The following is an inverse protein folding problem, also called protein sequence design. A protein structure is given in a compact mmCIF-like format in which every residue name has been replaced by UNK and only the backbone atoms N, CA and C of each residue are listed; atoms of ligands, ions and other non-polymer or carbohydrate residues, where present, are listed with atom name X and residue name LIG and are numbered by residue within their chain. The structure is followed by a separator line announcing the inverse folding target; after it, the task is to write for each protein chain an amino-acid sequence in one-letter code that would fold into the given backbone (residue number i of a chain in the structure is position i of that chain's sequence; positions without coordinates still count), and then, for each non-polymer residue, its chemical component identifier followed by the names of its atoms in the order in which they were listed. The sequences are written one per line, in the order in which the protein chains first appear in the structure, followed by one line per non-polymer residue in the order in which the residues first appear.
data_IF_132165147905
#
_entry.id   IF_132165147905
#
_cell.length_a   1.000
_cell.length_b   1.000
_cell.length_c   1.000
_cell.angle_alpha   90.00
_cell.angle_beta   90.00
_cell.angle_gamma   90.00
#
_symmetry.space_group_name_H-M   'P 1'
#
loop_
_entity.id
_entity.type
_entity.pdbx_description
1 polymer ?
#
# COMPACT_ATOMS: atom_id res chain seq x y z
N UNK A 1 33.86 -49.85 17.39
CA UNK A 1 32.34 -50.20 16.14
C UNK A 1 32.30 -50.07 15.43
N UNK A 2 31.97 -50.50 14.26
CA UNK A 2 31.51 -49.72 12.67
C UNK A 2 30.29 -50.36 12.57
N UNK A 3 29.44 -49.38 12.53
CA UNK A 3 27.96 -49.32 12.12
C UNK A 3 27.77 -49.58 10.60
N UNK A 4 27.57 -50.49 10.16
CA UNK A 4 27.14 -51.36 8.99
C UNK A 4 26.26 -50.05 8.06
N UNK A 5 26.82 -49.25 7.09
CA UNK A 5 25.63 -48.35 6.70
C UNK A 5 25.49 -49.46 5.70
N UNK A 6 23.66 -49.87 6.05
CA UNK A 6 22.37 -49.91 5.23
C UNK A 6 21.99 -49.20 4.13
N UNK A 7 22.72 -48.90 2.87
CA UNK A 7 21.96 -48.11 2.20
C UNK A 7 20.53 -49.13 1.53
N UNK A 8 19.74 -48.85 1.83
CA UNK A 8 18.09 -49.14 1.15
C UNK A 8 18.64 -48.61 -0.32
N UNK A 9 18.57 -49.23 -1.26
CA UNK A 9 18.25 -49.02 -2.62
C UNK A 9 17.23 -49.32 -2.80
N UNK A 10 16.08 -48.35 -3.09
CA UNK A 10 14.69 -48.67 -2.70
C UNK A 10 14.39 -48.88 -4.43
N UNK A 11 13.88 -50.31 -4.64
CA UNK A 11 13.87 -50.53 -6.18
C UNK A 11 11.73 -50.47 -6.11
N UNK A 12 11.59 -50.00 -7.22
CA UNK A 12 10.29 -49.24 -7.31
C UNK A 12 9.50 -50.57 -7.68
N UNK A 13 10.22 -51.41 -8.51
CA UNK A 13 9.31 -52.26 -9.11
C UNK A 13 8.96 -53.63 -7.78
N UNK A 14 9.96 -53.39 -7.11
CA UNK A 14 9.66 -54.62 -5.59
C UNK A 14 8.55 -53.71 -4.42
N UNK A 15 8.52 -52.53 -4.59
CA UNK A 15 7.16 -51.72 -4.17
C UNK A 15 6.03 -51.88 -5.03
N UNK A 16 5.94 -51.77 -6.11
CA UNK A 16 5.08 -51.91 -7.05
C UNK A 16 4.44 -53.72 -6.77
N UNK A 17 5.17 -54.50 -6.75
CA UNK A 17 4.89 -56.03 -6.73
C UNK A 17 3.98 -56.47 -5.62
N UNK A 18 4.56 -55.96 -4.29
CA UNK A 18 4.36 -55.97 -2.98
C UNK A 18 2.83 -55.09 -3.03
N UNK A 19 2.76 -54.16 -3.92
CA UNK A 19 1.36 -53.25 -3.77
C UNK A 19 0.27 -54.19 -4.26
N UNK A 20 0.41 -54.80 -5.67
CA UNK A 20 -0.59 -55.65 -6.58
C UNK A 20 -0.53 -56.93 -5.59
N UNK A 21 0.39 -57.49 -4.93
CA UNK A 21 -0.21 -58.97 -4.13
C UNK A 21 -1.20 -58.70 -3.11
N UNK A 22 -0.78 -57.33 -2.49
CA UNK A 22 -1.73 -57.21 -1.41
C UNK A 22 -3.41 -56.74 -1.73
N UNK A 23 -3.09 -55.76 -2.48
CA UNK A 23 -4.57 -55.51 -3.45
C UNK A 23 -4.99 -56.73 -3.98
N UNK A 24 -4.48 -57.78 -4.48
CA UNK A 24 -5.32 -59.05 -4.95
C UNK A 24 -5.51 -59.76 -3.82
N UNK A 25 -5.03 -59.87 -2.79
CA UNK A 25 -5.37 -60.68 -1.81
C UNK A 25 -6.61 -59.68 -0.66
N UNK A 26 -6.40 -58.49 -0.63
CA UNK A 26 -7.66 -57.57 -0.38
C UNK A 26 -8.76 -57.66 -0.62
N UNK A 27 -8.74 -57.87 -2.59
CA UNK A 27 -9.99 -57.68 -3.35
C UNK A 27 -10.64 -59.62 -2.68
N UNK A 28 -9.79 -60.30 -3.27
CA UNK A 28 -10.36 -61.32 -2.42
C UNK A 28 -10.98 -61.60 -1.22
N UNK A 29 -10.41 -61.31 -0.27
CA UNK A 29 -11.01 -60.88 1.14
C UNK A 29 -12.34 -60.01 0.96
N UNK A 30 -12.43 -58.93 0.19
CA UNK A 30 -13.41 -58.26 0.09
C UNK A 30 -14.75 -59.16 -0.63
N UNK A 31 -14.34 -59.78 -1.71
CA UNK A 31 -15.36 -60.30 -2.53
C UNK A 31 -15.89 -61.50 -1.48
N UNK A 32 -15.25 -62.32 -0.17
CA UNK A 32 -15.58 -63.53 0.16
C UNK A 32 -16.78 -62.82 1.38
N UNK A 33 -16.50 -61.30 1.52
CA UNK A 33 -17.23 -60.69 2.60
C UNK A 33 -18.27 -60.24 2.44
N UNK A 34 -19.17 -60.46 3.71
CA UNK A 34 -20.84 -60.78 3.23
C UNK A 34 -21.07 -58.77 2.50
N UNK A 35 -22.45 -58.75 1.91
CA UNK A 35 -22.92 -57.69 1.36
C UNK A 35 -22.41 -56.67 2.12
N UNK A 36 -23.32 -56.21 3.53
CA UNK A 36 -23.28 -55.50 4.41
C UNK A 36 -21.91 -55.22 5.04
N UNK A 37 -21.03 -55.42 4.81
CA UNK A 37 -19.23 -54.96 4.81
C UNK A 37 -18.68 -54.39 3.54
N UNK A 38 -19.13 -54.75 2.24
CA UNK A 38 -19.01 -54.47 1.09
C UNK A 38 -19.69 -53.37 0.91
N UNK A 39 -20.75 -52.91 1.48
CA UNK A 39 -21.46 -51.37 1.36
C UNK A 39 -20.92 -50.60 2.45
N UNK A 40 -20.32 -50.76 3.51
CA UNK A 40 -20.26 -50.26 4.63
C UNK A 40 -18.85 -49.74 4.52
N UNK A 41 -17.93 -50.42 3.94
CA UNK A 41 -16.30 -49.80 3.30
C UNK A 41 -16.37 -49.27 1.81
N UNK A 42 -17.40 -49.13 1.58
CA UNK A 42 -17.87 -48.13 -0.45
C UNK A 42 -18.46 -46.96 0.75
N UNK A 43 -19.16 -47.00 1.50
CA UNK A 43 -19.42 -45.75 2.05
C UNK A 43 -18.34 -45.02 3.19
N UNK A 44 -17.23 -45.99 3.73
CA UNK A 44 -16.49 -45.50 4.40
C UNK A 44 -15.39 -45.00 3.36
N UNK A 45 -15.32 -45.46 2.25
CA UNK A 45 -14.20 -45.02 1.35
C UNK A 45 -14.67 -43.54 0.37
N UNK A 46 -15.86 -43.39 0.49
CA UNK A 46 -16.62 -42.07 -0.03
C UNK A 46 -16.35 -40.71 1.31
N UNK A 47 -16.60 -41.47 2.38
CA UNK A 47 -16.17 -40.38 3.07
C UNK A 47 -14.66 -39.82 3.38
N UNK A 48 -13.99 -41.04 3.19
CA UNK A 48 -12.16 -40.52 3.61
C UNK A 48 -11.96 -39.72 2.08
N UNK A 49 -13.05 -40.09 1.15
CA UNK A 49 -12.51 -38.77 -0.43
C UNK A 49 -12.83 -37.78 -0.41
N UNK A 50 -14.37 -37.61 0.63
CA UNK A 50 -14.66 -36.10 0.68
C UNK A 50 -14.34 -35.14 2.06
N UNK A 51 -13.61 -36.31 2.74
CA UNK A 51 -12.91 -35.85 4.03
C UNK A 51 -11.79 -35.00 3.07
N UNK A 52 -10.69 -35.69 2.11
CA UNK A 52 -9.65 -35.39 1.82
C UNK A 52 -9.83 -34.20 0.94
N UNK A 53 -10.83 -33.94 0.34
CA UNK A 53 -10.97 -32.87 -0.60
C UNK A 53 -11.12 -31.78 -0.05
N UNK A 54 -12.31 -32.04 0.89
CA UNK A 54 -12.46 -30.90 2.04
C UNK A 54 -11.22 -30.23 2.39
N UNK A 55 -10.50 -31.24 3.33
CA UNK A 55 -8.77 -31.29 3.32
C UNK A 55 -7.91 -30.01 2.81
N UNK A 56 -8.15 -30.75 1.95
CA UNK A 56 -7.14 -29.76 0.73
C UNK A 56 -8.00 -28.32 0.08
N UNK A 57 -9.33 -28.40 0.00
CA UNK A 57 -10.00 -27.31 0.03
C UNK A 57 -9.61 -25.97 1.17
N UNK A 58 -9.57 -26.81 2.43
CA UNK A 58 -8.99 -25.68 3.44
C UNK A 58 -7.76 -25.40 3.59
N UNK A 59 -6.98 -26.00 3.25
CA UNK A 59 -5.58 -26.24 3.08
C UNK A 59 -5.52 -24.47 1.59
N UNK A 60 -5.69 -24.80 0.93
CA UNK A 60 -5.90 -24.05 -0.38
C UNK A 60 -6.49 -22.42 -0.25
N UNK A 61 -7.66 -22.74 0.58
CA UNK A 61 -7.96 -21.27 0.96
C UNK A 61 -7.74 -20.73 2.07
N UNK A 62 -6.43 -21.83 3.29
CA UNK A 62 -5.63 -20.66 4.18
C UNK A 62 -4.39 -20.32 3.37
N UNK A 63 -4.27 -20.89 2.47
CA UNK A 63 -2.87 -20.23 1.97
C UNK A 63 -3.63 -18.95 0.83
N UNK A 64 -4.17 -19.05 0.39
CA UNK A 64 -5.26 -17.81 -0.25
C UNK A 64 -5.00 -16.47 0.81
N UNK A 65 -5.34 -16.85 1.85
CA UNK A 65 -5.76 -15.52 2.99
C UNK A 65 -4.23 -15.59 3.40
N UNK A 66 -3.74 -16.13 3.53
CA UNK A 66 -2.21 -15.90 4.30
C UNK A 66 -1.08 -14.89 3.04
N UNK A 67 -1.60 -15.24 1.64
CA UNK A 67 -0.93 -14.42 0.52
C UNK A 67 -1.48 -13.50 0.84
N UNK A 68 -3.01 -13.26 0.90
CA UNK A 68 -3.57 -11.59 0.79
C UNK A 68 -3.28 -11.13 1.65
N UNK A 69 -2.99 -11.28 2.90
CA UNK A 69 -2.60 -10.86 4.18
C UNK A 69 -1.18 -10.39 3.85
N UNK A 70 -0.02 -10.85 3.58
CA UNK A 70 1.31 -10.60 2.99
C UNK A 70 1.25 -9.53 2.02
N UNK A 71 0.76 -9.73 1.14
CA UNK A 71 0.49 -8.53 -0.14
C UNK A 71 -0.05 -7.21 0.31
N UNK A 72 -1.02 -7.23 1.48
CA UNK A 72 -1.45 -6.65 2.06
C UNK A 72 -0.07 -5.06 3.36
N UNK A 73 0.51 -6.49 3.48
CA UNK A 73 1.44 -6.01 4.76
C UNK A 73 2.77 -5.58 3.48
N UNK A 74 3.11 -5.72 2.34
CA UNK A 74 4.10 -5.40 1.74
C UNK A 74 3.43 -3.74 1.41
N UNK A 75 2.40 -4.15 0.65
CA UNK A 75 1.73 -2.65 0.15
C UNK A 75 1.69 -1.52 0.43
N UNK A 76 1.23 -1.84 2.15
CA UNK A 76 1.17 -0.61 3.27
C UNK A 76 2.93 -0.62 3.75
N UNK A 77 3.86 -1.20 3.85
CA UNK A 77 5.09 -1.15 4.08
C UNK A 77 6.07 -0.32 2.53
N UNK A 78 5.49 -0.45 1.47
CA UNK A 78 5.88 -0.19 0.10
C UNK A 78 5.46 1.42 0.31
N UNK A 79 4.41 1.50 0.38
CA UNK A 79 3.29 3.13 0.77
C UNK A 79 4.43 4.02 1.45
N UNK A 80 4.62 3.55 2.99
CA UNK A 80 5.50 3.94 4.20
C UNK A 80 6.71 4.74 3.56
N UNK A 81 7.19 3.82 2.94
CA UNK A 81 8.63 3.74 2.57
C UNK A 81 8.66 4.76 0.90
N UNK A 82 7.57 4.64 0.40
CA UNK A 82 7.30 5.97 -0.25
C UNK A 82 7.38 6.71 -0.32
N UNK A 83 7.09 7.57 0.50
CA UNK A 83 6.24 8.82 1.61
C UNK A 83 7.36 9.44 2.33
N UNK A 84 8.32 8.44 2.23
CA UNK A 84 9.92 8.72 3.09
C UNK A 84 10.47 8.82 2.09
N UNK A 85 10.48 8.51 1.12
CA UNK A 85 11.45 8.94 -0.22
C UNK A 85 10.42 11.15 -0.18
N UNK A 86 9.68 10.71 -0.75
CA UNK A 86 8.98 11.84 -1.44
C UNK A 86 9.77 12.61 -0.60
N UNK A 87 9.49 13.08 1.06
CA UNK A 87 9.92 13.66 2.10
C UNK A 87 11.41 14.17 2.25
N UNK A 88 11.86 13.66 1.52
CA UNK A 88 13.75 13.61 1.59
C UNK A 88 14.29 14.69 0.43
N UNK A 89 13.18 13.64 -0.54
CA UNK A 89 13.43 14.70 -1.72
C UNK A 89 13.08 16.19 -1.79
N UNK A 90 12.19 16.63 -1.29
CA UNK A 90 11.60 17.84 -0.83
C UNK A 90 12.41 18.55 -0.39
N UNK A 91 13.48 18.26 0.45
CA UNK A 91 14.30 18.83 1.71
C UNK A 91 15.68 19.20 0.85
N UNK A 92 15.79 18.37 0.38
CA UNK A 92 17.17 18.21 -1.21
C UNK A 92 17.09 20.14 -1.73
N UNK A 93 15.66 19.64 -2.45
CA UNK A 93 15.51 20.30 -3.41
C UNK A 93 15.33 22.20 -2.76
N UNK A 94 14.56 21.90 -1.89
CA UNK A 94 14.65 23.75 -1.09
C UNK A 94 16.26 24.01 -0.29
N UNK A 95 17.68 23.27 -0.38
CA UNK A 95 18.50 23.70 -0.15
C UNK A 95 19.41 24.36 -1.31
N UNK A 96 18.66 24.35 -2.35
CA UNK A 96 19.94 24.97 -3.76
C UNK A 96 19.01 26.19 -3.60
N UNK A 97 17.84 26.54 -3.55
CA UNK A 97 17.00 27.43 -3.97
C UNK A 97 17.59 28.96 -3.48
N UNK A 98 18.08 28.74 -1.81
CA UNK A 98 18.34 29.61 -0.93
C UNK A 98 20.17 30.11 -1.71
N UNK A 99 21.16 29.15 -2.18
CA UNK A 99 22.11 29.49 -2.30
C UNK A 99 21.95 30.48 -3.96
N UNK A 100 21.16 30.60 -4.72
CA UNK A 100 21.18 30.88 -5.78
C UNK A 100 20.24 32.26 -5.60
N UNK A 101 19.54 32.62 -4.96
CA UNK A 101 18.89 33.76 -4.68
C UNK A 101 20.14 34.69 -4.06
N UNK A 102 20.87 34.43 -3.10
CA UNK A 102 21.65 35.22 -2.20
C UNK A 102 22.86 35.52 -3.02
N UNK A 103 23.36 34.95 -4.66
CA UNK A 103 24.50 35.37 -5.71
C UNK A 103 24.09 36.38 -6.71
N UNK A 104 22.49 36.75 -6.45
CA UNK A 104 22.22 37.04 -7.63
C UNK A 104 21.68 38.53 -7.30
N UNK A 105 22.16 38.92 -6.58
CA UNK A 105 21.50 40.90 -5.74
C UNK A 105 23.19 41.39 -5.88
N UNK A 106 24.37 40.96 -5.86
CA UNK A 106 25.32 41.96 -5.94
C UNK A 106 26.01 42.66 -7.55
N UNK A 107 25.10 42.28 -8.34
CA UNK A 107 25.47 42.46 -9.54
C UNK A 107 24.58 42.86 -10.59
N UNK A 108 24.41 44.15 -11.03
CA UNK A 108 22.96 44.86 -11.88
C UNK A 108 21.74 45.63 -11.61
N UNK A 109 22.06 46.78 -11.16
CA UNK A 109 20.91 47.36 -12.22
C UNK A 109 21.49 47.27 -13.31
N UNK A 110 20.01 47.20 -14.06
CA UNK A 110 19.48 47.04 -15.52
C UNK A 110 18.79 46.24 -16.11
N UNK A 111 17.43 46.97 -16.07
CA UNK A 111 16.59 46.72 -17.06
C UNK A 111 15.35 45.80 -17.46
N UNK A 112 13.87 46.11 -17.39
CA UNK A 112 12.89 45.87 -17.73
C UNK A 112 13.15 44.30 -18.81
N UNK A 113 12.54 43.06 -18.79
CA UNK A 113 11.70 42.61 -19.13
C UNK A 113 10.82 41.91 -18.79
N UNK A 114 9.49 41.52 -18.73
CA UNK A 114 8.50 40.84 -18.42
C UNK A 114 8.73 39.53 -19.38
N UNK A 115 8.80 38.23 -18.92
CA UNK A 115 8.71 36.95 -18.99
C UNK A 115 7.58 35.70 -18.13
N UNK A 116 6.27 35.98 -18.99
CA UNK A 116 5.31 35.42 -19.04
C UNK A 116 5.61 34.23 -18.88
N UNK A 117 5.80 33.38 -17.54
CA UNK A 117 5.37 31.91 -17.43
C UNK A 117 4.06 31.91 -16.66
N UNK A 118 3.21 31.55 -17.15
CA UNK A 118 2.05 31.21 -16.57
C UNK A 118 1.85 29.82 -16.18
N UNK A 119 2.71 29.82 -14.83
CA UNK A 119 2.15 28.93 -14.34
C UNK A 119 0.83 29.38 -13.31
N UNK A 120 -0.58 28.06 -13.92
CA UNK A 120 -1.68 28.28 -13.43
C UNK A 120 -1.96 27.79 -11.53
N UNK A 121 -1.18 28.95 -11.07
CA UNK A 121 -1.50 28.93 -9.47
C UNK A 121 -3.00 28.65 -9.42
N UNK A 122 -2.73 27.44 -8.42
CA UNK A 122 -4.43 27.34 -7.51
C UNK A 122 -4.79 28.34 -6.43
N UNK A 123 -5.04 29.48 -6.99
CA UNK A 123 -5.67 30.91 -6.22
C UNK A 123 -6.85 30.16 -5.04
N UNK A 124 -6.92 30.41 -3.88
CA UNK A 124 -7.73 29.91 -2.97
C UNK A 124 -8.11 31.07 -2.75
N UNK A 125 -9.83 31.57 -3.53
CA UNK A 125 -10.38 32.83 -3.38
C UNK A 125 -11.19 32.80 -2.01
N UNK A 126 -10.64 33.67 -1.15
CA UNK A 126 -11.13 33.69 0.29
C UNK A 126 -12.48 35.09 0.16
N UNK A 127 -13.83 34.77 0.45
CA UNK A 127 -14.42 35.71 0.28
C UNK A 127 -15.29 36.65 1.60
N UNK A 128 -14.73 36.19 2.89
CA UNK A 128 -14.71 37.19 4.29
C UNK A 128 -13.33 36.54 4.90
N UNK A 129 -12.04 37.42 4.99
CA UNK A 129 -10.70 37.59 5.61
C UNK A 129 -11.05 37.07 7.46
N UNK A 130 -12.31 37.76 8.03
CA UNK A 130 -12.40 38.21 9.36
C UNK A 130 -12.80 36.43 9.94
N UNK A 131 -13.22 35.77 9.19
CA UNK A 131 -13.54 34.31 9.38
C UNK A 131 -12.51 33.35 9.54
N UNK A 132 -11.35 33.63 8.41
CA UNK A 132 -10.15 32.35 8.19
C UNK A 132 -9.65 32.27 9.15
N UNK A 133 -9.78 31.55 10.26
CA UNK A 133 -8.77 30.79 11.01
C UNK A 133 -7.70 29.64 10.79
N UNK A 134 -8.38 29.50 9.71
CA UNK A 134 -7.56 27.79 9.52
C UNK A 134 -7.29 27.68 7.85
N UNK A 135 -6.07 27.75 7.26
CA UNK A 135 -5.66 26.97 5.75
C UNK A 135 -6.71 25.76 5.55
N UNK A 136 -7.26 26.35 4.70
CA UNK A 136 -8.16 25.10 3.56
C UNK A 136 -7.57 24.36 2.60
N UNK A 137 -6.36 24.31 2.58
CA UNK A 137 -5.52 23.53 2.04
C UNK A 137 -4.70 22.28 3.49
N UNK A 138 -3.92 22.64 4.04
CA UNK A 138 -3.94 21.73 5.53
C UNK A 138 -4.26 21.46 6.39
N UNK A 139 -5.28 22.79 6.78
CA UNK A 139 -6.25 22.48 8.11
C UNK A 139 -5.70 22.75 9.37
N UNK A 140 -4.52 23.60 8.85
CA UNK A 140 -3.62 24.30 10.25
C UNK A 140 -4.19 25.52 10.75
N UNK A 141 -4.20 26.15 11.68
CA UNK A 141 -4.35 27.55 12.21
C UNK A 141 -3.12 28.58 11.45
N UNK A 142 -4.13 29.47 11.03
CA UNK A 142 -3.44 30.35 10.44
C UNK A 142 -2.19 31.39 11.69
N UNK A 143 -0.55 31.88 11.73
CA UNK A 143 -0.30 32.34 12.37
C UNK A 143 -0.83 33.73 12.55
N UNK A 144 -0.75 34.44 13.70
CA UNK A 144 -1.05 35.90 13.93
C UNK A 144 -0.56 37.15 12.96
N UNK A 145 1.12 36.40 12.74
CA UNK A 145 1.43 36.98 11.75
C UNK A 145 0.66 37.31 10.41
N UNK A 146 0.39 35.91 9.72
CA UNK A 146 -0.12 35.87 8.61
C UNK A 146 -1.45 36.08 8.31
N UNK A 147 -1.95 36.51 9.66
CA UNK A 147 -3.56 36.86 9.37
C UNK A 147 -3.57 38.76 9.13
N UNK A 148 -2.19 39.27 10.29
CA UNK A 148 -2.21 40.77 10.21
C UNK A 148 -1.97 41.17 8.75
N UNK A 149 -0.87 40.23 7.81
CA UNK A 149 -0.58 40.67 6.59
C UNK A 149 -1.62 40.56 5.96
N UNK A 150 -2.22 39.21 5.94
CA UNK A 150 -3.72 39.26 4.88
C UNK A 150 -4.58 40.05 5.03
N UNK A 151 -4.67 41.06 6.07
CA UNK A 151 -6.00 41.76 6.80
C UNK A 151 -5.16 43.04 5.53
N UNK A 152 -4.46 43.45 5.90
CA UNK A 152 -3.40 44.73 5.14
C UNK A 152 -3.21 44.68 3.66
N UNK A 153 -2.62 43.44 3.42
CA UNK A 153 -2.07 43.83 2.33
C UNK A 153 -3.11 42.48 1.24
N UNK A 154 -3.82 42.41 2.17
CA UNK A 154 -4.92 41.04 1.00
C UNK A 154 -4.70 39.83 0.58
N UNK A 155 -3.38 39.28 1.15
CA UNK A 155 -2.26 38.10 0.21
C UNK A 155 -1.81 37.63 1.40
N UNK A 156 -1.95 36.67 2.25
CA UNK A 156 -0.67 35.69 2.86
C UNK A 156 0.04 34.45 2.44
N UNK A 157 0.83 34.14 2.85
CA UNK A 157 1.03 32.40 2.71
C UNK A 157 1.18 31.94 4.02
N UNK A 158 0.44 30.51 3.74
CA UNK A 158 0.84 29.75 4.79
C UNK A 158 1.79 29.34 5.70
N UNK A 159 2.79 29.32 6.38
CA UNK A 159 3.49 28.98 7.18
C UNK A 159 3.77 27.19 7.28
N UNK A 160 2.92 26.59 7.10
CA UNK A 160 3.06 25.36 7.15
C UNK A 160 2.97 24.20 5.70
N UNK A 161 1.71 25.34 4.78
CA UNK A 161 2.07 24.58 3.43
C UNK A 161 2.54 25.56 2.53
N UNK A 162 3.22 26.74 2.72
CA UNK A 162 3.70 27.40 1.29
C UNK A 162 2.70 27.95 0.76
N UNK A 163 1.51 27.76 0.61
CA UNK A 163 0.50 28.63 -0.18
C UNK A 163 -0.15 29.92 0.17
N UNK A 164 -0.47 30.81 -0.82
CA UNK A 164 -1.12 31.92 -0.63
C UNK A 164 -2.43 32.15 -1.12
N UNK A 165 -3.36 32.97 -0.15
CA UNK A 165 -4.45 33.03 0.24
C UNK A 165 -4.42 34.25 -0.45
N UNK A 166 -5.86 34.58 -1.05
CA UNK A 166 -5.86 35.99 -1.74
C UNK A 166 -7.00 35.69 -1.30
N UNK A 167 -7.82 37.31 -0.39
CA UNK A 167 -8.56 38.00 -0.61
C UNK A 167 -9.52 38.31 -1.78
N UNK A 168 -10.64 37.77 -2.45
CA UNK A 168 -11.24 38.67 -3.51
C UNK A 168 -11.83 39.70 -3.63
N UNK A 169 -10.86 40.93 -3.80
CA UNK A 169 -11.51 42.47 -3.81
C UNK A 169 -12.92 42.49 -4.81
N UNK A 170 -13.90 41.58 -4.35
CA UNK A 170 -15.23 42.26 -4.67
C UNK A 170 -15.91 42.46 -3.95
N UNK A 171 -16.67 44.02 -3.72
CA UNK A 171 -17.61 44.89 -2.93
C UNK A 171 -16.92 45.23 -1.34
N UNK A 172 -15.91 46.19 -1.55
CA UNK A 172 -15.68 47.44 -0.77
C UNK A 172 -15.93 48.67 -1.69
N UNK A 173 -16.36 48.68 -2.55
CA UNK A 173 -16.95 50.11 -2.78
C UNK A 173 -18.04 50.23 -2.25
N UNK A 174 -18.52 50.55 -1.66
CA UNK A 174 -19.97 51.17 -0.53
C UNK A 174 -19.91 52.66 -0.57
N UNK A 175 -19.51 52.88 -1.33
CA UNK A 175 -19.50 54.80 -1.19
C UNK A 175 -20.42 55.20 -0.20
N UNK A 176 -20.16 55.57 1.05
CA UNK A 176 -21.25 56.57 1.91
C UNK A 176 -21.86 57.56 1.72
#
# INVERSE_FOLDING_TARGET
MNIPHFNIEFDPEQLINLLRSYLIAFVNYFVEAPLFAQILMGIGLFALIAISITLIYYIAKGIYLLIKKICQGIYKLGQKIYRFIEQKIEEFEHTDYCHQWCRAKDSRDGDSSESNISQKEKKIIVKNPQRVKFCSFCGEALSSRALNILAKDGRAFCENCGRIHEIAENSSKIEI
#
